data_IF_036375501932
#
_entry.id   IF_036375501932
#
_cell.length_a   1.000
_cell.length_b   1.000
_cell.length_c   1.000
_cell.angle_alpha   90.00
_cell.angle_beta   90.00
_cell.angle_gamma   90.00
#
_symmetry.space_group_name_H-M   'P 1'
#
loop_
_entity.id
_entity.type
_entity.pdbx_description
1 polymer ?
#
# COMPACT_ATOMS: atom_id res chain seq x y z
N UNK A 1 49.61 -16.75 -17.01
CA UNK A 1 50.18 -17.06 -16.55
C UNK A 1 50.27 -17.22 -15.31
N UNK A 2 50.24 -17.97 -13.96
CA UNK A 2 50.89 -19.09 -13.40
C UNK A 2 51.66 -18.55 -12.63
N UNK A 3 51.73 -19.50 -11.29
CA UNK A 3 52.41 -19.59 -9.92
C UNK A 3 52.09 -18.55 -8.94
N UNK A 4 52.05 -19.59 -7.56
CA UNK A 4 52.22 -20.64 -7.40
C UNK A 4 51.79 -20.97 -5.59
N UNK A 5 51.49 -21.97 -5.19
CA UNK A 5 50.84 -22.53 -3.96
C UNK A 5 52.03 -22.16 -3.54
N UNK A 6 52.11 -21.97 -1.74
CA UNK A 6 52.92 -22.58 -0.78
C UNK A 6 52.04 -23.57 0.04
N UNK A 7 52.82 -24.37 0.64
CA UNK A 7 52.82 -26.56 0.58
C UNK A 7 52.11 -26.65 1.66
N UNK A 8 51.29 -27.76 1.55
CA UNK A 8 50.78 -29.01 2.91
C UNK A 8 51.73 -28.95 4.01
N UNK A 9 51.11 -29.18 5.08
CA UNK A 9 51.38 -30.12 5.63
C UNK A 9 50.16 -31.08 6.80
N UNK A 10 50.00 -32.40 6.42
CA UNK A 10 49.33 -32.92 7.27
C UNK A 10 48.64 -32.86 8.66
N UNK A 11 47.51 -33.17 8.69
CA UNK A 11 47.09 -34.21 9.95
C UNK A 11 47.55 -33.87 11.24
N UNK A 12 46.22 -33.74 11.67
CA UNK A 12 46.20 -34.14 13.18
C UNK A 12 44.61 -34.20 13.61
N UNK A 13 44.00 -35.62 13.38
CA UNK A 13 43.15 -36.37 13.64
C UNK A 13 43.73 -36.60 14.97
N UNK A 14 42.47 -35.85 16.12
CA UNK A 14 42.08 -36.07 17.24
C UNK A 14 41.03 -36.28 17.68
N UNK A 15 40.92 -37.61 17.18
CA UNK A 15 39.17 -38.68 17.84
C UNK A 15 39.67 -38.19 19.52
N UNK A 16 38.77 -37.71 19.86
CA UNK A 16 38.32 -37.68 21.49
C UNK A 16 37.01 -37.60 21.13
N UNK A 17 36.33 -38.86 22.10
CA UNK A 17 35.11 -39.22 22.24
C UNK A 17 34.21 -38.20 22.89
N UNK A 18 32.36 -38.32 22.35
CA UNK A 18 31.46 -38.48 23.13
C UNK A 18 31.71 -37.31 24.79
N UNK A 19 31.04 -36.19 24.43
CA UNK A 19 29.48 -35.81 24.87
C UNK A 19 29.57 -34.13 25.03
N UNK A 20 28.77 -33.61 24.07
CA UNK A 20 27.76 -32.65 25.11
C UNK A 20 27.16 -32.69 23.58
N UNK A 21 25.65 -32.55 23.89
CA UNK A 21 24.25 -31.97 22.93
C UNK A 21 24.01 -30.98 23.75
N UNK A 22 23.78 -29.95 23.45
CA UNK A 22 22.94 -28.54 23.74
C UNK A 22 22.77 -27.94 22.61
N UNK A 23 21.04 -28.20 21.93
CA UNK A 23 20.68 -27.32 21.26
C UNK A 23 20.08 -26.36 22.01
N UNK A 24 21.14 -24.98 21.83
CA UNK A 24 20.56 -23.31 22.37
C UNK A 24 20.93 -22.46 20.93
N UNK A 25 19.44 -21.51 20.59
CA UNK A 25 19.78 -20.87 20.25
C UNK A 25 19.49 -20.18 18.35
N UNK A 26 18.20 -20.62 18.11
CA UNK A 26 18.00 -19.78 16.93
C UNK A 26 17.59 -18.17 18.05
N UNK A 27 18.23 -17.51 17.27
CA UNK A 27 18.05 -15.88 17.83
C UNK A 27 19.09 -15.08 16.93
N UNK A 28 19.58 -15.37 15.78
CA UNK A 28 19.93 -14.29 14.66
C UNK A 28 18.58 -13.32 13.85
N UNK A 29 17.71 -13.00 14.24
CA UNK A 29 16.78 -12.06 13.65
C UNK A 29 16.57 -10.83 14.37
N UNK A 30 17.71 -10.27 15.10
CA UNK A 30 17.64 -9.09 15.48
C UNK A 30 17.59 -7.96 14.67
N UNK A 31 16.62 -8.23 13.59
CA UNK A 31 16.44 -6.39 12.89
C UNK A 31 16.31 -5.30 13.55
N UNK A 32 17.76 -5.11 13.08
CA UNK A 32 18.50 -3.84 13.74
C UNK A 32 17.30 -2.48 13.83
N UNK A 33 16.87 -2.04 15.62
CA UNK A 33 15.68 -1.09 15.57
C UNK A 33 16.90 0.42 15.00
N UNK A 34 16.36 0.22 13.42
CA UNK A 34 16.91 1.71 12.28
C UNK A 34 16.57 3.05 13.53
N UNK A 35 17.21 3.76 13.83
CA UNK A 35 16.86 4.97 14.99
C UNK A 35 15.53 5.58 14.40
N UNK A 36 15.03 5.83 15.99
CA UNK A 36 13.58 6.45 16.20
C UNK A 36 13.12 7.77 15.18
N UNK A 37 14.58 8.23 14.98
CA UNK A 37 14.71 10.23 14.04
C UNK A 37 13.90 9.45 12.35
N UNK A 38 14.36 8.51 11.97
CA UNK A 38 13.91 8.36 10.49
C UNK A 38 12.68 7.89 10.16
N UNK A 39 12.27 7.07 11.39
CA UNK A 39 10.97 6.95 11.19
C UNK A 39 9.85 7.90 11.35
N UNK A 40 10.38 9.35 12.09
CA UNK A 40 9.41 9.93 12.44
C UNK A 40 9.20 10.55 11.20
N UNK A 41 10.18 10.85 10.02
CA UNK A 41 9.61 11.74 8.52
C UNK A 41 8.64 10.98 7.47
N UNK A 42 8.58 10.00 8.10
CA UNK A 42 8.08 8.77 7.07
C UNK A 42 7.00 7.92 7.65
N UNK A 43 5.69 8.50 7.41
CA UNK A 43 4.33 7.60 8.49
C UNK A 43 4.49 6.56 7.55
N UNK A 44 4.99 5.07 8.25
CA UNK A 44 4.80 3.67 7.96
C UNK A 44 3.32 3.44 6.55
N UNK A 45 2.26 4.43 7.92
CA UNK A 45 1.10 3.59 7.04
C UNK A 45 0.40 4.61 6.19
N UNK A 46 -0.01 4.18 5.37
CA UNK A 46 -1.14 5.59 4.33
C UNK A 46 -2.36 5.37 5.38
N UNK A 47 -2.82 7.27 4.88
CA UNK A 47 -4.02 7.37 6.03
C UNK A 47 -5.25 6.91 4.93
N UNK A 48 -5.92 6.58 6.19
CA UNK A 48 -7.43 6.38 5.73
C UNK A 48 -8.06 6.98 4.85
N UNK A 49 -9.16 6.41 4.07
CA UNK A 49 -10.01 7.50 2.88
C UNK A 49 -11.06 7.74 3.50
N UNK A 50 -11.26 9.22 2.87
CA UNK A 50 -12.48 9.45 3.45
C UNK A 50 -13.72 9.61 2.97
N UNK A 51 -14.80 9.97 3.72
CA UNK A 51 -16.03 9.62 2.61
C UNK A 51 -16.06 11.09 2.06
N UNK A 52 -16.59 10.95 0.92
CA UNK A 52 -15.99 12.51 -0.18
C UNK A 52 -17.56 12.91 0.10
N UNK A 53 -18.38 11.74 -0.75
CA UNK A 53 -19.97 12.49 -0.79
C UNK A 53 -20.45 10.86 -0.56
N UNK A 54 -21.81 11.07 -0.03
CA UNK A 54 -22.79 9.70 -0.26
C UNK A 54 -23.32 8.91 -1.38
N UNK A 55 -23.11 10.18 -1.88
CA UNK A 55 -24.13 10.01 -3.50
C UNK A 55 -23.04 9.68 -4.73
N UNK A 56 -23.35 8.75 -5.31
CA UNK A 56 -21.87 8.18 -6.66
C UNK A 56 -22.36 9.85 -7.62
N UNK A 57 -21.50 10.20 -8.30
CA UNK A 57 -21.82 10.79 -9.54
C UNK A 57 -21.84 10.38 -10.93
N UNK A 58 -22.79 10.42 -11.75
CA UNK A 58 -23.14 10.35 -12.66
C UNK A 58 -22.57 10.87 -13.97
N UNK A 59 -21.46 10.80 -14.81
CA UNK A 59 -20.75 11.22 -15.56
C UNK A 59 -20.30 10.27 -17.20
N UNK A 60 -19.99 10.80 -18.02
CA UNK A 60 -20.21 10.21 -19.19
C UNK A 60 -18.79 9.84 -19.31
N UNK A 61 -18.03 8.79 -19.61
CA UNK A 61 -16.63 8.26 -19.82
C UNK A 61 -16.58 8.50 -21.50
N UNK A 62 -15.58 8.55 -21.68
CA UNK A 62 -15.06 8.50 -23.35
C UNK A 62 -14.38 7.42 -23.53
N UNK A 63 -14.17 6.46 -24.47
CA UNK A 63 -13.55 5.28 -24.92
C UNK A 63 -11.99 6.03 -25.24
N UNK A 64 -11.17 5.06 -25.07
CA UNK A 64 -9.78 5.50 -24.91
C UNK A 64 -9.16 6.51 -23.91
N UNK A 65 -10.15 7.40 -23.19
CA UNK A 65 -9.58 8.48 -22.68
C UNK A 65 -9.01 7.72 -21.20
N UNK A 66 -7.80 8.52 -20.92
CA UNK A 66 -7.21 8.12 -19.11
C UNK A 66 -7.51 8.64 -18.02
N UNK A 67 -8.06 8.26 -16.89
CA UNK A 67 -9.06 9.23 -15.96
C UNK A 67 -7.67 8.51 -14.40
N UNK A 68 -7.90 9.42 -13.65
CA UNK A 68 -7.58 8.94 -12.69
C UNK A 68 -8.35 9.40 -11.67
N UNK A 69 -9.26 8.51 -10.72
CA UNK A 69 -10.14 8.73 -9.53
C UNK A 69 -9.44 8.78 -8.43
N UNK A 70 -10.08 9.50 -8.01
CA UNK A 70 -10.07 9.89 -6.30
C UNK A 70 -10.00 8.74 -5.57
N UNK A 71 -8.77 7.96 -5.00
CA UNK A 71 -8.73 6.98 -3.88
C UNK A 71 -9.02 7.36 -2.41
N UNK A 72 -8.29 8.59 -1.68
CA UNK A 72 -8.14 9.29 -0.46
C UNK A 72 -9.55 10.06 0.13
N UNK A 73 -10.69 10.45 -1.22
CA UNK A 73 -11.72 10.94 -0.40
C UNK A 73 -11.31 13.02 -0.43
N UNK A 74 -10.28 13.48 -0.49
CA UNK A 74 -9.99 14.25 -0.28
C UNK A 74 -10.34 15.65 -1.60
N UNK A 75 -10.45 14.78 -2.70
CA UNK A 75 -10.35 15.71 -4.20
C UNK A 75 -11.39 16.72 -3.62
N UNK A 76 -11.22 17.72 -4.31
CA UNK A 76 -12.23 19.26 -4.62
C UNK A 76 -13.26 19.03 -5.70
N UNK A 77 -12.14 17.95 -6.93
CA UNK A 77 -13.14 17.61 -7.86
C UNK A 77 -13.48 16.32 -8.03
N UNK A 78 -13.97 16.16 -7.30
CA UNK A 78 -14.90 14.82 -7.23
C UNK A 78 -15.74 14.04 -8.76
N UNK A 79 -15.35 13.25 -9.07
CA UNK A 79 -15.14 11.60 -8.12
C UNK A 79 -13.43 11.58 -8.79
N UNK A 80 -12.75 12.59 -9.38
CA UNK A 80 -11.59 12.39 -10.20
C UNK A 80 -10.40 13.34 -9.15
N UNK A 81 -9.24 13.08 -9.24
CA UNK A 81 -8.05 13.10 -8.48
C UNK A 81 -7.26 14.42 -9.22
N UNK A 82 -7.06 15.70 -7.81
CA UNK A 82 -6.54 17.28 -8.18
C UNK A 82 -5.43 17.23 -7.87
N UNK A 83 -4.76 16.20 -7.01
CA UNK A 83 -3.52 15.87 -6.44
C UNK A 83 -3.61 16.67 -4.83
N UNK A 84 -4.76 16.33 -4.40
CA UNK A 84 -5.00 16.91 -2.54
C UNK A 84 -4.61 15.51 -1.56
N UNK A 85 -4.24 14.67 -2.57
CA UNK A 85 -3.35 13.28 -1.82
C UNK A 85 -2.02 13.66 -1.62
N UNK A 86 -1.33 14.35 -2.51
CA UNK A 86 -0.14 14.68 -2.04
C UNK A 86 0.37 15.74 -1.13
N UNK A 87 -0.57 16.74 -1.22
CA UNK A 87 -0.51 17.92 -0.14
C UNK A 87 -0.76 17.72 0.93
N UNK A 88 -1.82 16.51 0.93
CA UNK A 88 -1.95 16.21 2.00
C UNK A 88 -1.33 15.09 3.59
N UNK A 89 -0.06 14.76 2.41
CA UNK A 89 0.48 13.67 2.60
C UNK A 89 -0.03 12.08 3.29
N UNK A 90 -0.92 11.61 2.13
CA UNK A 90 -1.73 10.76 2.71
C UNK A 90 -1.25 9.61 2.25
N UNK A 91 0.07 9.51 1.71
CA UNK A 91 0.40 7.76 1.09
C UNK A 91 -0.72 7.01 0.52
N UNK A 92 -1.17 7.94 0.17
CA UNK A 92 -2.43 7.10 -1.16
C UNK A 92 -2.17 7.68 -2.46
N UNK A 93 -2.45 6.63 -3.53
CA UNK A 93 -2.55 7.47 -4.86
C UNK A 93 -3.40 6.80 -5.69
N UNK A 94 -3.86 8.01 -6.28
CA UNK A 94 -5.04 7.62 -7.49
C UNK A 94 -4.96 6.60 -8.11
N UNK A 95 -6.74 5.94 -8.60
CA UNK A 95 -6.77 4.52 -9.63
C UNK A 95 -6.37 5.48 -10.56
N UNK A 96 -5.57 4.94 -11.35
CA UNK A 96 -5.55 5.46 -12.96
C UNK A 96 -5.81 4.60 -13.51
N UNK A 97 -7.33 4.60 -14.39
CA UNK A 97 -7.64 3.47 -15.78
C UNK A 97 -8.44 4.52 -17.08
N UNK A 98 -8.25 3.34 -18.07
CA UNK A 98 -8.53 4.15 -19.09
C UNK A 98 -10.01 3.37 -19.36
N UNK A 99 -10.55 4.22 -19.99
CA UNK A 99 -11.81 3.79 -20.37
C UNK A 99 -12.13 3.11 -21.51
N UNK A 100 -12.66 2.19 -21.76
CA UNK A 100 -12.63 1.13 -22.97
C UNK A 100 -13.96 1.38 -23.93
N UNK A 101 -15.43 2.01 -23.14
CA UNK A 101 -16.36 2.32 -24.10
C UNK A 101 -16.80 3.90 -23.78
N UNK A 102 -17.43 4.14 -24.48
CA UNK A 102 -17.86 5.72 -24.55
C UNK A 102 -19.28 5.75 -24.04
N UNK A 103 -19.73 5.52 -22.58
CA UNK A 103 -20.92 5.12 -21.61
C UNK A 103 -21.09 6.27 -20.65
N UNK A 104 -22.08 6.62 -19.97
CA UNK A 104 -22.57 6.95 -18.71
C UNK A 104 -22.50 5.88 -17.41
N UNK A 105 -21.46 5.93 -16.74
CA UNK A 105 -20.92 5.46 -15.28
C UNK A 105 -21.40 6.32 -14.54
N UNK A 106 -21.77 5.54 -13.20
CA UNK A 106 -21.66 6.11 -11.85
C UNK A 106 -20.55 5.61 -11.15
N UNK A 107 -19.68 6.78 -11.03
CA UNK A 107 -18.40 6.68 -10.08
C UNK A 107 -18.42 6.68 -8.35
N UNK A 108 -17.43 6.27 -7.75
CA UNK A 108 -18.09 6.11 -6.33
C UNK A 108 -17.14 7.23 -5.45
N UNK A 109 -17.85 7.72 -4.56
CA UNK A 109 -17.88 9.18 -4.07
C UNK A 109 -17.61 8.52 -2.34
N UNK A 110 -17.91 7.87 -2.06
CA UNK A 110 -17.74 7.48 -0.68
C UNK A 110 -16.65 6.90 -0.28
N UNK A 111 -15.80 6.00 -1.43
CA UNK A 111 -14.48 5.44 -1.35
C UNK A 111 -14.53 4.15 -0.48
N UNK A 112 -15.77 3.82 -0.38
CA UNK A 112 -16.35 1.88 0.02
C UNK A 112 -16.26 0.97 -0.87
N UNK A 113 -16.00 1.38 -2.48
CA UNK A 113 -16.78 0.50 -3.23
C UNK A 113 -15.84 -0.55 -3.11
N UNK A 114 -16.39 -1.88 -3.60
CA UNK A 114 -15.45 -3.13 -3.30
C UNK A 114 -15.30 -3.49 -4.62
N UNK A 115 -15.90 -2.38 -5.92
CA UNK A 115 -15.46 -2.48 -7.19
C UNK A 115 -14.96 -0.86 -7.79
N UNK A 116 -13.58 -0.24 -7.15
CA UNK A 116 -13.17 0.45 -7.63
C UNK A 116 -12.99 0.86 -9.23
N UNK A 117 -13.35 1.67 -9.94
CA UNK A 117 -13.47 3.25 -9.11
C UNK A 117 -15.01 3.39 -9.55
N UNK A 118 -16.09 1.89 -9.70
CA UNK A 118 -17.38 2.20 -10.00
C UNK A 118 -17.89 2.39 -8.93
N UNK A 119 -19.40 2.84 -9.17
CA UNK A 119 -20.46 2.73 -7.84
C UNK A 119 -20.92 1.16 -7.62
N UNK A 120 -20.86 0.30 -6.74
CA UNK A 120 -21.41 -1.18 -6.52
C UNK A 120 -22.54 -0.69 -5.57
N UNK A 121 -23.10 0.46 -4.75
CA UNK A 121 -24.07 0.57 -4.08
C UNK A 121 -23.74 0.53 -2.30
N UNK A 122 -22.34 0.08 -2.09
CA UNK A 122 -21.73 0.62 -0.83
C UNK A 122 -22.12 1.60 -0.05
N UNK A 123 -22.30 2.92 -0.89
CA UNK A 123 -22.71 4.07 -0.23
C UNK A 123 -24.35 3.87 0.69
N UNK A 124 -25.42 3.00 0.34
CA UNK A 124 -26.18 3.03 0.69
C UNK A 124 -26.37 1.98 2.07
N UNK A 125 -25.11 1.54 2.39
CA UNK A 125 -24.93 0.65 3.37
C UNK A 125 -25.00 1.73 4.83
N UNK A 126 -25.44 1.04 6.13
CA UNK A 126 -25.61 1.69 7.17
C UNK A 126 -24.36 2.56 7.54
N UNK A 127 -23.40 1.96 7.60
CA UNK A 127 -21.80 2.43 8.00
C UNK A 127 -21.70 3.20 7.08
N UNK A 128 -21.59 3.82 5.77
CA UNK A 128 -21.45 4.78 4.83
C UNK A 128 -22.36 6.01 5.23
N UNK A 129 -23.73 5.49 5.36
CA UNK A 129 -24.54 6.95 5.88
C UNK A 129 -24.75 7.38 7.01
N UNK A 130 -24.20 6.70 8.15
CA UNK A 130 -23.94 7.39 9.81
C UNK A 130 -22.83 7.38 9.81
N UNK A 131 -21.57 7.35 8.59
CA UNK A 131 -20.43 8.39 8.73
C UNK A 131 -20.66 10.14 8.25
N UNK A 132 -19.95 10.53 8.99
CA UNK A 132 -19.95 11.91 8.77
C UNK A 132 -19.01 12.14 7.44
N UNK A 133 -19.48 13.18 6.19
CA UNK A 133 -19.11 13.37 5.15
C UNK A 133 -17.65 14.20 5.59
N UNK A 134 -16.20 13.57 5.13
CA UNK A 134 -15.15 14.16 5.34
C UNK A 134 -14.61 13.57 6.44
N UNK A 135 -14.91 12.47 6.55
CA UNK A 135 -14.02 11.91 8.13
C UNK A 135 -14.05 10.31 7.21
N UNK A 136 -13.07 9.46 7.93
CA UNK A 136 -12.96 8.10 7.87
C UNK A 136 -13.93 7.23 8.03
N UNK A 137 -14.31 6.12 7.51
CA UNK A 137 -14.77 5.23 7.89
C UNK A 137 -14.40 4.58 8.98
#
# INVERSE_FOLDING_TARGET
MGFRRPPFSTDFIFLFPNHFCLPALLKLCQRREISSWLARWFPRDPAKPVVAQKTPIKLELIAGKTYRWCVCGRSKKQPFCDGSHFFQRTGLSPLKFKAQETRTVALCTCKATKRPPYCDGTHKSEQVQKAEVGSPL
#
